data_IF_435518448774
#
_entry.id   IF_435518448774
#
_cell.length_a   1.000
_cell.length_b   1.000
_cell.length_c   1.000
_cell.angle_alpha   90.00
_cell.angle_beta   90.00
_cell.angle_gamma   90.00
#
_symmetry.space_group_name_H-M   'P 1'
#
loop_
_entity.id
_entity.type
_entity.pdbx_description
1 polymer ?
#
# COMPACT_ATOMS: atom_id res chain seq x y z
N UNK A 1 -25.83 44.50 19.26
CA UNK A 1 -25.75 43.06 19.67
C UNK A 1 -25.57 42.07 18.52
N UNK A 2 -24.79 42.36 17.09
CA UNK A 2 -24.18 41.94 16.08
C UNK A 2 -22.69 41.02 16.78
N UNK A 3 -22.38 41.92 17.24
CA UNK A 3 -21.02 41.32 17.67
C UNK A 3 -20.23 39.90 18.20
N UNK A 4 -21.33 39.71 19.28
CA UNK A 4 -21.36 38.61 20.24
C UNK A 4 -21.87 37.04 19.48
N UNK A 5 -22.98 37.37 18.50
CA UNK A 5 -23.51 36.16 17.86
C UNK A 5 -22.06 35.97 16.49
N UNK A 6 -21.48 36.84 16.18
CA UNK A 6 -20.23 36.65 15.11
C UNK A 6 -18.82 35.95 16.06
N UNK A 7 -18.86 36.14 17.20
CA UNK A 7 -18.34 35.25 18.34
C UNK A 7 -18.64 33.60 18.31
N UNK A 8 -19.79 33.18 18.55
CA UNK A 8 -20.41 32.24 19.05
C UNK A 8 -20.22 30.90 17.61
N UNK A 9 -19.92 31.80 16.16
CA UNK A 9 -20.18 31.37 15.46
C UNK A 9 -18.89 30.50 15.29
N UNK A 10 -17.73 30.89 15.72
CA UNK A 10 -16.18 30.34 14.91
C UNK A 10 -16.04 28.79 15.60
N UNK A 11 -16.39 28.80 17.25
CA UNK A 11 -16.24 26.98 17.51
C UNK A 11 -17.13 26.08 16.55
N UNK A 12 -18.59 27.11 16.09
CA UNK A 12 -19.32 25.96 14.75
C UNK A 12 -18.74 25.37 14.08
N UNK A 13 -17.88 26.77 13.53
CA UNK A 13 -17.28 26.88 11.95
C UNK A 13 -16.31 25.22 11.64
N UNK A 14 -15.34 25.72 12.63
CA UNK A 14 -13.94 24.81 13.24
C UNK A 14 -14.97 23.38 12.89
N UNK A 15 -16.12 23.37 13.96
CA UNK A 15 -16.35 21.64 14.35
C UNK A 15 -17.29 21.26 13.36
N UNK A 16 -17.96 22.35 12.20
CA UNK A 16 -18.40 21.91 11.08
C UNK A 16 -17.34 21.39 10.15
N UNK A 17 -16.31 22.16 9.71
CA UNK A 17 -15.39 21.88 9.24
C UNK A 17 -14.39 20.68 9.30
N UNK A 18 -14.05 20.45 10.53
CA UNK A 18 -13.20 19.51 10.82
C UNK A 18 -14.15 18.12 10.90
N UNK A 19 -15.83 18.42 11.16
CA UNK A 19 -16.71 16.76 10.57
C UNK A 19 -16.76 16.64 8.85
N UNK A 20 -16.46 17.56 8.32
CA UNK A 20 -17.00 17.16 6.80
C UNK A 20 -15.80 17.09 6.33
N UNK A 21 -14.34 17.44 7.06
CA UNK A 21 -12.91 16.25 6.31
C UNK A 21 -12.97 15.24 7.21
N UNK A 22 -13.12 15.21 8.07
CA UNK A 22 -13.32 13.41 8.65
C UNK A 22 -14.34 12.65 7.78
N UNK A 23 -14.96 12.97 7.73
CA UNK A 23 -16.42 11.98 6.66
C UNK A 23 -15.94 11.25 5.60
N UNK A 24 -14.61 11.16 5.41
CA UNK A 24 -14.39 10.55 3.38
C UNK A 24 -13.91 9.05 3.46
N UNK A 25 -13.76 7.97 4.57
CA UNK A 25 -13.38 7.12 4.14
C UNK A 25 -14.57 6.09 5.48
N UNK A 26 -15.66 5.90 4.80
CA UNK A 26 -15.60 4.74 5.93
C UNK A 26 -15.16 3.00 5.31
N UNK A 27 -13.97 2.38 6.39
CA UNK A 27 -13.81 1.67 6.39
C UNK A 27 -14.67 0.21 6.19
N UNK A 28 -15.60 0.43 7.03
CA UNK A 28 -17.04 -0.29 6.88
C UNK A 28 -17.48 -0.83 5.36
N UNK A 29 -16.90 -2.64 5.06
CA UNK A 29 -17.31 -3.38 4.06
C UNK A 29 -15.98 -3.60 3.30
N UNK A 30 -15.03 -3.24 3.93
CA UNK A 30 -13.05 -3.45 3.38
C UNK A 30 -13.08 -4.68 4.06
N UNK A 31 -14.03 -5.58 3.93
CA UNK A 31 -13.58 -6.64 3.72
C UNK A 31 -13.10 -7.59 2.77
N UNK A 32 -11.52 -8.73 3.30
CA UNK A 32 -10.86 -9.18 2.10
C UNK A 32 -12.42 -10.30 0.91
N UNK A 33 -12.22 -9.74 -0.44
CA UNK A 33 -13.32 -10.76 -1.05
C UNK A 33 -12.68 -11.75 -1.38
N UNK A 34 -11.39 -11.95 -1.63
CA UNK A 34 -10.46 -12.99 -1.80
C UNK A 34 -10.75 -14.52 -1.07
N UNK A 35 -11.01 -15.32 -1.39
CA UNK A 35 -10.48 -16.95 -0.72
C UNK A 35 -9.37 -17.27 -0.77
N UNK A 36 -8.90 -17.69 0.56
CA UNK A 36 -7.53 -18.57 0.44
C UNK A 36 -7.59 -19.59 -0.52
N UNK A 37 -6.43 -19.47 -1.73
CA UNK A 37 -6.36 -20.46 -2.70
C UNK A 37 -5.80 -22.03 -1.96
N UNK A 38 -6.52 -22.96 -1.76
CA UNK A 38 -5.67 -24.26 -1.24
C UNK A 38 -4.32 -24.59 -1.65
N UNK A 39 -3.13 -24.72 -1.34
CA UNK A 39 -2.41 -25.21 -2.02
C UNK A 39 -2.37 -26.45 -3.15
N UNK A 40 -2.93 -27.50 -2.66
CA UNK A 40 -3.29 -28.35 -4.02
C UNK A 40 -3.86 -28.31 -5.03
N UNK A 41 -4.79 -27.06 -5.23
CA UNK A 41 -4.99 -26.08 -6.29
C UNK A 41 -4.22 -25.13 -7.00
N UNK A 42 -3.22 -24.87 -6.69
CA UNK A 42 -2.59 -24.63 -7.43
C UNK A 42 -1.39 -24.96 -8.32
N UNK A 43 -1.76 -25.09 -9.73
CA UNK A 43 -0.72 -25.72 -10.65
C UNK A 43 0.91 -25.51 -10.27
N UNK A 44 1.54 -25.24 -9.08
CA UNK A 44 2.71 -24.90 -8.91
C UNK A 44 3.99 -25.59 -9.57
N UNK A 45 3.95 -26.94 -10.39
CA UNK A 45 4.66 -26.96 -11.03
C UNK A 45 5.12 -26.84 -12.49
N UNK A 46 3.99 -27.18 -13.43
CA UNK A 46 4.27 -26.96 -14.38
C UNK A 46 3.92 -25.22 -14.54
N UNK A 47 2.88 -24.32 -14.08
CA UNK A 47 3.15 -23.08 -14.18
C UNK A 47 3.92 -22.18 -13.96
N UNK A 48 4.86 -22.83 -12.50
CA UNK A 48 6.03 -22.05 -11.96
C UNK A 48 7.17 -22.26 -13.29
N UNK A 49 7.38 -23.36 -13.84
CA UNK A 49 8.40 -23.81 -14.86
C UNK A 49 8.18 -22.84 -16.36
N UNK A 50 7.03 -22.85 -16.29
CA UNK A 50 6.41 -22.33 -17.53
C UNK A 50 6.61 -20.31 -17.36
N UNK A 51 6.44 -19.98 -16.00
CA UNK A 51 6.74 -18.58 -15.84
C UNK A 51 8.25 -18.00 -15.43
N UNK A 52 9.01 -19.48 -15.13
CA UNK A 52 10.33 -19.01 -14.73
C UNK A 52 11.16 -19.17 -16.26
N UNK A 53 10.64 -19.62 -17.21
CA UNK A 53 11.24 -19.56 -18.65
C UNK A 53 11.03 -18.59 -19.51
N UNK A 54 9.29 -17.61 -18.97
CA UNK A 54 8.84 -17.01 -19.88
C UNK A 54 9.46 -15.53 -19.19
N UNK A 55 9.85 -15.41 -18.00
CA UNK A 55 9.75 -13.90 -17.37
C UNK A 55 11.57 -13.78 -17.39
N UNK A 56 12.00 -14.66 -18.03
CA UNK A 56 13.85 -14.30 -18.07
C UNK A 56 13.95 -13.51 -17.03
N UNK A 57 14.19 -14.06 -15.94
CA UNK A 57 14.21 -14.14 -14.54
C UNK A 57 15.87 -13.43 -14.70
N UNK A 58 16.10 -11.88 -14.32
CA UNK A 58 17.96 -11.15 -13.97
C UNK A 58 18.22 -11.99 -13.07
N UNK A 59 19.61 -12.13 -13.23
CA UNK A 59 20.69 -12.97 -12.63
C UNK A 59 20.46 -12.60 -10.89
N UNK A 60 20.89 -13.56 -10.08
CA UNK A 60 20.56 -13.56 -8.45
C UNK A 60 21.11 -11.97 -7.72
N UNK A 61 21.67 -11.43 -8.68
CA UNK A 61 22.17 -10.14 -8.09
C UNK A 61 20.87 -8.65 -8.81
N UNK A 62 19.74 -9.44 -9.11
CA UNK A 62 19.05 -8.55 -9.96
C UNK A 62 18.81 -6.95 -9.62
N UNK A 63 19.16 -6.54 -8.50
CA UNK A 63 19.62 -5.15 -7.81
C UNK A 63 20.93 -4.78 -8.87
N UNK A 64 21.71 -5.18 -8.95
CA UNK A 64 23.09 -4.52 -9.88
C UNK A 64 22.62 -3.22 -11.28
N UNK A 65 21.08 -4.01 -11.68
CA UNK A 65 20.82 -3.19 -12.33
C UNK A 65 20.84 -1.73 -12.40
N UNK A 66 20.19 -1.35 -10.92
CA UNK A 66 20.03 0.08 -10.87
C UNK A 66 21.15 0.36 -10.95
N UNK A 67 22.23 -0.04 -10.85
CA UNK A 67 23.76 0.69 -10.72
C UNK A 67 23.85 1.22 -9.40
N UNK A 68 23.32 1.08 -8.15
CA UNK A 68 23.61 1.63 -6.94
C UNK A 68 24.35 1.19 -6.07
N UNK A 69 25.66 1.75 -6.25
CA UNK A 69 26.73 1.21 -5.07
C UNK A 69 26.71 1.33 -3.63
N UNK A 70 25.67 1.95 -2.91
CA UNK A 70 25.03 2.18 -1.80
C UNK A 70 23.91 0.61 -1.35
N UNK A 71 23.44 0.40 -2.47
CA UNK A 71 22.26 -0.81 -2.64
C UNK A 71 23.36 -1.91 -2.56
N UNK A 72 24.29 -2.03 -3.51
CA UNK A 72 24.91 -3.49 -3.17
C UNK A 72 25.97 -3.39 -2.17
N UNK A 73 26.36 -2.20 -1.14
CA UNK A 73 26.81 -2.47 -0.06
C UNK A 73 25.86 -2.77 1.27
N UNK A 74 24.26 -2.37 1.07
CA UNK A 74 23.93 -2.73 1.48
C UNK A 74 23.21 -4.24 2.10
N UNK A 75 23.71 -4.87 0.69
CA UNK A 75 22.98 -6.55 0.16
C UNK A 75 23.93 -7.31 1.08
N UNK A 76 25.31 -6.62 0.70
CA UNK A 76 26.64 -7.23 0.91
C UNK A 76 26.87 -7.66 2.90
N UNK A 77 26.17 -6.51 3.29
CA UNK A 77 26.21 -6.62 4.63
C UNK A 77 24.86 -7.44 5.27
N UNK A 78 24.12 -7.60 4.54
CA UNK A 78 23.00 -8.60 5.08
C UNK A 78 23.09 -9.94 5.17
N UNK A 79 23.85 -10.62 4.22
CA UNK A 79 24.00 -11.78 3.67
C UNK A 79 25.34 -11.87 5.07
#
# INVERSE_FOLDING_TARGET
MSRRIIRGLKPLGILALTLVISACVATHGIKPQGSVLPVDRLAIDQAIQSATRDAHWPAAQWWRAYGDAQLDRWIELAT
#
